data_IF_126389998511
#
_entry.id   IF_126389998511
#
_cell.length_a   1.000
_cell.length_b   1.000
_cell.length_c   1.000
_cell.angle_alpha   90.00
_cell.angle_beta   90.00
_cell.angle_gamma   90.00
#
_symmetry.space_group_name_H-M   'P 1'
#
loop_
_entity.id
_entity.type
_entity.pdbx_description
1 polymer ?
#
# COMPACT_ATOMS: atom_id res chain seq x y z
N UNK A 1 -16.49 7.17 19.59
CA UNK A 1 -15.20 6.87 19.32
C UNK A 1 -14.56 8.01 18.09
N UNK A 2 -13.53 8.32 18.29
CA UNK A 2 -12.60 10.19 18.10
C UNK A 2 -11.43 9.77 17.16
N UNK A 3 -11.36 9.85 16.24
CA UNK A 3 -10.22 10.30 15.07
C UNK A 3 -9.03 11.34 16.06
N UNK A 4 -7.90 11.00 16.37
CA UNK A 4 -7.12 12.18 17.08
C UNK A 4 -6.13 12.54 16.12
N UNK A 5 -5.75 11.80 14.90
CA UNK A 5 -4.58 11.89 14.20
C UNK A 5 -5.02 10.79 12.61
N UNK A 6 -4.51 11.60 11.83
CA UNK A 6 -4.52 10.73 10.41
C UNK A 6 -3.47 10.64 9.84
N UNK A 7 -2.94 9.98 9.50
CA UNK A 7 -1.76 9.78 8.76
C UNK A 7 -1.83 9.30 7.31
N UNK A 8 -1.05 8.87 6.10
CA UNK A 8 -0.71 8.84 5.03
C UNK A 8 0.27 8.70 4.84
N UNK A 9 1.01 7.69 3.48
CA UNK A 9 2.47 7.37 3.29
C UNK A 9 2.42 6.63 1.55
N UNK A 10 2.80 7.20 0.86
CA UNK A 10 3.17 6.58 -0.24
C UNK A 10 4.93 6.48 -0.60
N UNK A 11 4.39 5.28 -1.44
CA UNK A 11 5.91 4.82 -2.16
C UNK A 11 6.19 6.03 -3.07
N UNK A 12 7.79 6.62 -3.07
CA UNK A 12 8.80 7.13 -3.40
C UNK A 12 8.35 7.43 -4.86
N UNK A 13 7.61 6.47 -5.58
CA UNK A 13 8.07 6.76 -7.67
C UNK A 13 6.94 7.21 -8.01
N UNK A 14 7.03 8.26 -7.76
CA UNK A 14 5.30 9.14 -8.39
C UNK A 14 6.02 8.95 -10.16
N UNK A 15 4.85 8.83 -11.02
CA UNK A 15 4.36 9.08 -12.54
C UNK A 15 2.97 9.38 -12.73
N UNK A 16 3.34 10.44 -14.12
CA UNK A 16 2.30 10.90 -14.56
C UNK A 16 1.20 10.15 -15.20
N UNK A 17 0.44 9.71 -15.47
CA UNK A 17 -0.69 9.21 -16.58
C UNK A 17 0.04 8.94 -17.86
N UNK A 18 0.33 9.42 -18.59
CA UNK A 18 0.85 8.98 -20.10
C UNK A 18 2.09 8.73 -19.69
N UNK A 19 3.31 8.80 -18.92
CA UNK A 19 4.45 7.75 -18.25
C UNK A 19 3.80 6.52 -18.32
N UNK A 20 2.75 6.02 -16.82
CA UNK A 20 2.23 4.98 -17.11
C UNK A 20 1.62 4.04 -17.94
N UNK A 21 0.87 4.85 -18.79
CA UNK A 21 -0.06 4.65 -20.04
C UNK A 21 1.30 3.90 -20.97
N UNK A 22 2.54 4.84 -21.43
CA UNK A 22 3.73 4.20 -22.06
C UNK A 22 3.72 3.15 -21.51
N UNK A 23 4.46 2.89 -19.76
CA UNK A 23 4.91 1.56 -19.72
C UNK A 23 4.05 0.83 -19.68
N UNK A 24 2.91 0.98 -19.73
CA UNK A 24 2.00 -0.74 -19.82
C UNK A 24 1.53 -1.35 -20.95
N UNK A 25 1.82 -0.01 -21.99
CA UNK A 25 1.59 -0.54 -23.47
C UNK A 25 2.89 -1.49 -23.84
N UNK A 26 3.97 -0.63 -23.33
CA UNK A 26 5.38 -1.44 -23.36
C UNK A 26 5.79 -3.16 -23.13
N UNK A 27 4.94 -3.17 -21.51
CA UNK A 27 5.01 -3.92 -21.16
C UNK A 27 4.25 -5.34 -21.25
N UNK A 28 3.02 -5.08 -22.13
CA UNK A 28 1.73 -5.51 -22.44
C UNK A 28 2.30 -5.47 -23.85
N UNK A 29 2.51 -5.17 -24.93
CA UNK A 29 3.09 -5.31 -26.02
C UNK A 29 2.13 -6.86 -26.96
N UNK A 30 1.61 -6.83 -28.13
CA UNK A 30 1.44 -8.11 -28.29
C UNK A 30 -0.08 -8.68 -27.44
N UNK A 31 -0.02 -8.51 -26.07
CA UNK A 31 -1.27 -8.93 -25.19
C UNK A 31 -2.15 -8.35 -25.44
N UNK A 32 -2.69 -6.78 -26.21
CA UNK A 32 -3.44 -5.80 -26.27
C UNK A 32 -4.68 -6.58 -27.60
N UNK A 33 -5.62 -6.78 -27.09
CA UNK A 33 -6.61 -6.72 -28.17
C UNK A 33 -7.05 -5.32 -28.45
N UNK A 34 -6.95 -4.37 -27.83
CA UNK A 34 -7.37 -2.95 -28.38
C UNK A 34 -6.33 -1.90 -27.30
N UNK A 35 -5.35 -1.66 -27.96
CA UNK A 35 -4.63 -0.47 -27.78
C UNK A 35 -5.20 0.56 -27.19
N UNK A 36 -5.90 1.21 -28.17
CA UNK A 36 -7.66 2.61 -28.29
C UNK A 36 -8.27 2.56 -27.23
N UNK A 37 -8.67 1.58 -26.96
CA UNK A 37 -9.80 1.00 -25.66
C UNK A 37 -9.00 1.54 -23.77
N UNK A 38 -7.74 0.68 -24.38
CA UNK A 38 -6.92 1.35 -23.01
C UNK A 38 -6.51 2.38 -22.08
N UNK A 39 -6.40 3.27 -23.80
CA UNK A 39 -5.94 4.73 -24.22
C UNK A 39 -6.77 5.56 -23.41
N UNK A 40 -8.49 5.55 -24.16
CA UNK A 40 -9.84 5.67 -23.74
C UNK A 40 -9.84 5.38 -22.46
N UNK A 41 -9.36 4.41 -21.71
CA UNK A 41 -9.85 4.03 -20.48
C UNK A 41 -9.10 5.29 -19.60
N UNK A 42 -8.19 5.07 -19.78
CA UNK A 42 -6.62 5.65 -18.84
C UNK A 42 -7.06 7.20 -18.91
N UNK A 43 -7.30 7.79 -20.39
CA UNK A 43 -7.70 9.18 -20.51
C UNK A 43 -9.32 9.74 -19.57
N UNK A 44 -10.36 8.68 -18.83
CA UNK A 44 -10.68 9.29 -18.26
C UNK A 44 -11.37 8.61 -16.88
N UNK A 45 -10.31 8.15 -16.90
CA UNK A 45 -10.13 7.69 -15.29
C UNK A 45 -10.47 8.96 -14.34
N UNK A 46 -9.76 10.10 -15.01
CA UNK A 46 -9.44 11.31 -14.14
C UNK A 46 -8.84 10.91 -12.78
N UNK A 47 -7.37 10.53 -13.27
CA UNK A 47 -6.14 10.43 -12.22
C UNK A 47 -5.60 10.61 -13.38
N UNK A 48 -4.54 12.19 -12.22
CA UNK A 48 -3.43 13.24 -12.91
C UNK A 48 -2.06 11.95 -13.03
N UNK A 49 -2.01 11.04 -12.05
CA UNK A 49 -0.68 10.03 -12.00
C UNK A 49 -1.01 9.63 -10.49
N UNK A 50 0.12 8.51 -10.03
CA UNK A 50 0.17 7.50 -9.14
C UNK A 50 1.56 7.06 -8.66
N UNK A 51 1.44 6.38 -7.70
CA UNK A 51 3.18 6.30 -7.01
C UNK A 51 2.99 4.44 -7.27
N UNK A 52 3.59 4.36 -7.98
CA UNK A 52 3.96 2.88 -7.65
C UNK A 52 5.12 2.08 -6.71
N UNK A 53 4.87 1.12 -6.01
CA UNK A 53 5.78 0.32 -5.23
C UNK A 53 7.18 0.18 -5.73
N UNK A 54 7.30 0.17 -6.73
CA UNK A 54 8.67 0.18 -6.80
C UNK A 54 9.28 1.28 -8.49
N UNK A 55 10.37 1.12 -8.19
CA UNK A 55 10.43 2.16 -9.79
C UNK A 55 10.36 1.32 -10.87
N UNK A 56 9.35 2.24 -11.72
CA UNK A 56 8.44 1.83 -13.17
C UNK A 56 9.44 0.73 -14.42
N UNK A 57 10.68 0.54 -13.86
CA UNK A 57 11.73 -0.22 -14.92
C UNK A 57 11.34 -1.60 -13.63
N UNK A 58 11.79 -1.68 -13.01
CA UNK A 58 11.50 -2.86 -11.74
C UNK A 58 10.47 -4.10 -11.80
N UNK A 59 9.25 -3.66 -12.46
CA UNK A 59 8.06 -4.44 -12.56
C UNK A 59 8.61 -5.60 -13.92
N UNK A 60 9.43 -4.94 -14.94
CA UNK A 60 10.00 -6.07 -15.81
C UNK A 60 10.29 -7.73 -15.43
N UNK A 61 11.07 -6.61 -14.00
CA UNK A 61 11.76 -8.45 -13.62
C UNK A 61 10.98 -9.19 -12.53
N UNK A 62 9.65 -8.97 -12.48
CA UNK A 62 8.74 -9.43 -11.68
C UNK A 62 8.33 -10.21 -12.43
N UNK A 63 8.76 -11.79 -12.45
CA UNK A 63 8.13 -12.97 -13.03
C UNK A 63 7.02 -14.07 -12.33
N UNK A 64 7.34 -13.96 -10.83
CA UNK A 64 6.63 -14.95 -10.09
C UNK A 64 5.78 -14.05 -9.15
N UNK A 65 5.18 -14.92 -8.59
CA UNK A 65 4.12 -14.25 -7.62
C UNK A 65 4.66 -14.09 -6.14
N UNK A 66 5.76 -14.74 -6.26
CA UNK A 66 6.79 -14.95 -5.05
C UNK A 66 7.32 -13.41 -5.21
N UNK A 67 7.85 -12.83 -6.48
CA UNK A 67 8.90 -11.47 -6.75
C UNK A 67 7.91 -10.04 -6.24
N UNK A 68 6.23 -10.29 -6.70
CA UNK A 68 5.59 -9.21 -6.68
C UNK A 68 5.15 -9.38 -4.61
N UNK A 69 4.97 -10.63 -4.30
CA UNK A 69 4.57 -10.57 -3.20
C UNK A 69 5.74 -10.24 -1.66
N UNK A 70 7.15 -10.27 -2.57
CA UNK A 70 8.25 -10.48 -1.54
C UNK A 70 8.14 -8.68 -1.84
N UNK A 71 8.18 -7.64 -2.97
CA UNK A 71 7.77 -6.44 -3.44
C UNK A 71 7.22 -5.50 -2.41
N UNK A 72 5.87 -6.45 -2.20
CA UNK A 72 4.56 -5.79 -1.42
C UNK A 72 5.07 -5.93 0.32
N UNK A 73 5.69 -7.14 0.49
CA UNK A 73 5.88 -7.08 2.18
C UNK A 73 6.99 -5.84 2.42
N UNK A 74 8.04 -5.74 1.58
CA UNK A 74 9.17 -4.62 2.06
C UNK A 74 8.50 -3.52 1.89
N UNK A 75 7.57 -2.90 0.89
CA UNK A 75 6.66 -1.81 0.74
C UNK A 75 5.87 -1.66 1.97
N UNK A 76 4.98 -2.24 2.08
CA UNK A 76 4.14 -1.94 3.07
C UNK A 76 4.67 -1.91 4.65
N UNK A 77 5.55 -2.25 4.48
CA UNK A 77 6.74 -1.99 6.00
C UNK A 77 6.89 -0.63 6.24
N UNK A 78 7.68 -0.10 4.84
CA UNK A 78 7.92 1.29 5.03
C UNK A 78 6.84 2.19 4.89
N UNK A 79 5.78 2.08 4.30
CA UNK A 79 5.06 2.86 3.89
C UNK A 79 3.80 3.23 5.39
N UNK A 80 3.77 1.52 5.34
CA UNK A 80 2.95 1.26 6.80
C UNK A 80 3.85 2.24 8.09
N UNK A 81 4.53 2.15 8.62
CA UNK A 81 5.51 2.89 9.45
C UNK A 81 5.63 4.48 9.02
N UNK A 82 5.45 4.97 8.04
CA UNK A 82 5.65 6.14 7.73
C UNK A 82 4.21 6.86 8.38
N UNK A 83 3.23 6.50 7.45
CA UNK A 83 1.76 6.30 8.19
C UNK A 83 1.26 6.58 9.26
N UNK A 84 2.10 5.56 10.01
CA UNK A 84 2.02 5.34 11.57
C UNK A 84 2.19 6.15 12.34
N UNK A 85 3.60 6.58 11.94
CA UNK A 85 4.42 8.13 12.34
C UNK A 85 3.57 9.44 12.51
N UNK A 86 3.35 9.55 11.17
CA UNK A 86 2.39 10.38 10.33
C UNK A 86 1.49 10.29 11.67
N UNK A 87 0.57 9.91 11.67
CA UNK A 87 -0.45 9.89 12.55
C UNK A 87 -0.57 10.23 13.85
N UNK A 88 0.13 8.94 14.55
CA UNK A 88 0.94 9.57 15.85
C UNK A 88 1.28 11.05 16.12
N UNK A 89 2.36 11.19 15.09
CA UNK A 89 2.62 12.83 15.52
C UNK A 89 1.83 13.92 15.72
N UNK A 90 0.64 13.86 14.60
CA UNK A 90 -1.05 14.63 14.06
C UNK A 90 -1.17 14.73 15.45
N UNK A 91 -1.05 13.68 16.23
CA UNK A 91 -2.40 13.18 17.65
C UNK A 91 -1.50 13.76 19.13
N UNK A 92 -0.15 13.94 18.99
CA UNK A 92 0.69 14.21 19.62
C UNK A 92 1.03 13.05 20.39
N UNK A 93 0.83 11.91 20.02
CA UNK A 93 1.09 10.57 20.61
C UNK A 93 2.18 9.79 20.14
N UNK A 94 3.10 9.13 21.06
CA UNK A 94 4.08 8.21 20.96
C UNK A 94 3.54 6.89 20.69
N UNK A 95 4.86 5.65 20.20
CA UNK A 95 4.25 4.36 19.98
C UNK A 95 4.33 3.69 21.44
N UNK A 96 4.33 4.28 22.25
CA UNK A 96 4.35 3.69 23.85
C UNK A 96 2.42 4.16 24.43
N UNK A 97 1.58 4.89 23.20
CA UNK A 97 0.16 5.09 23.39
C UNK A 97 -0.86 4.54 23.01
N UNK A 98 0.19 3.30 22.20
CA UNK A 98 -0.84 2.44 21.07
C UNK A 98 -1.23 1.53 22.08
N UNK A 99 -2.57 1.15 22.20
CA UNK A 99 -2.85 -0.50 22.57
C UNK A 99 -3.58 -1.73 21.75
N UNK A 100 -3.64 -0.83 20.50
CA UNK A 100 -4.27 -1.62 19.21
C UNK A 100 -3.41 -1.35 17.84
N UNK A 101 -3.18 -2.46 17.37
CA UNK A 101 -3.01 -2.01 15.76
C UNK A 101 -4.09 -3.23 15.09
N UNK A 102 -4.48 -2.54 14.39
CA UNK A 102 -6.01 -2.73 13.46
C UNK A 102 -4.91 -3.14 12.20
N UNK A 103 -4.76 -3.73 11.25
CA UNK A 103 -4.22 -3.88 9.78
C UNK A 103 -5.09 -4.71 9.09
N UNK A 104 -5.31 -4.22 7.91
CA UNK A 104 -6.05 -4.19 6.80
C UNK A 104 -5.20 -4.05 5.20
N UNK A 105 -5.63 -5.50 4.48
CA UNK A 105 -4.99 -5.18 3.14
C UNK A 105 -6.06 -6.39 2.35
N UNK A 106 -5.39 -6.30 1.10
CA UNK A 106 -5.99 -7.42 0.17
C UNK A 106 -4.41 -7.59 -1.19
N UNK A 107 -3.64 -6.96 -0.64
CA UNK A 107 -2.58 -6.56 -1.92
C UNK A 107 -2.04 -8.12 -1.98
N UNK A 108 -1.21 -8.28 -0.40
CA UNK A 108 -0.41 -10.05 -0.51
C UNK A 108 -0.36 -10.93 0.80
N UNK A 109 0.11 -11.84 1.04
CA UNK A 109 0.16 -12.54 1.79
C UNK A 109 1.47 -12.65 2.56
N UNK A 110 1.65 -12.60 3.98
CA UNK A 110 2.71 -12.41 4.63
C UNK A 110 2.54 -13.25 5.90
N UNK A 111 3.43 -14.46 6.16
CA UNK A 111 3.34 -15.20 7.54
C UNK A 111 4.74 -15.10 7.95
N UNK A 112 5.31 -14.05 9.17
CA UNK A 112 4.37 -13.32 10.06
C UNK A 112 3.77 -12.01 9.59
N UNK A 113 2.46 -12.05 9.46
CA UNK A 113 1.73 -10.80 8.81
C UNK A 113 2.51 -9.54 8.89
N UNK A 114 2.16 -8.84 8.26
CA UNK A 114 2.47 -7.02 7.68
C UNK A 114 2.87 -6.54 9.54
N UNK A 115 1.40 -6.22 10.15
CA UNK A 115 1.21 -6.17 11.33
C UNK A 115 2.28 -6.37 12.53
N UNK A 116 2.85 -8.22 12.29
CA UNK A 116 3.32 -8.80 13.44
C UNK A 116 4.88 -8.40 12.72
N UNK A 117 4.97 -7.46 11.86
CA UNK A 117 6.34 -7.06 10.95
C UNK A 117 6.77 -5.28 11.23
N UNK A 118 5.74 -4.66 11.59
CA UNK A 118 5.50 -3.19 11.96
C UNK A 118 5.87 -3.16 13.79
N UNK A 119 5.06 -4.18 14.28
CA UNK A 119 5.28 -4.43 15.90
C UNK A 119 6.90 -4.27 16.35
N UNK A 120 8.08 -4.75 15.63
CA UNK A 120 9.06 -5.10 15.48
C UNK A 120 9.58 -3.35 14.78
N UNK A 121 9.52 -3.36 13.71
CA UNK A 121 10.12 -2.19 12.92
C UNK A 121 9.40 -0.22 13.55
N UNK A 122 8.73 -0.61 14.34
CA UNK A 122 8.14 0.63 15.35
C UNK A 122 8.27 0.57 16.39
N UNK A 123 9.34 -0.20 17.08
CA UNK A 123 9.47 -0.36 18.60
C UNK A 123 8.06 -1.21 19.26
N UNK A 124 6.69 -0.95 18.85
CA UNK A 124 5.74 -1.14 19.28
C UNK A 124 5.85 -2.01 20.52
N UNK A 125 5.29 -1.49 22.17
CA UNK A 125 5.08 -2.45 22.85
C UNK A 125 4.31 -4.14 22.69
N UNK A 126 5.35 -5.13 23.37
CA UNK A 126 4.63 -6.20 23.28
C UNK A 126 3.21 -6.06 23.59
N UNK A 127 2.69 -5.50 24.33
CA UNK A 127 1.28 -6.01 24.90
C UNK A 127 0.34 -5.02 24.02
N UNK A 128 0.70 -4.33 22.53
CA UNK A 128 -0.32 -4.27 21.56
C UNK A 128 -0.98 -5.15 20.98
N UNK A 129 -2.15 -5.20 20.79
CA UNK A 129 -2.98 -6.44 20.24
C UNK A 129 -3.20 -5.88 19.33
N UNK A 130 -3.01 -7.28 18.33
CA UNK A 130 -2.90 -6.95 16.84
C UNK A 130 -4.30 -7.72 16.48
N UNK A 131 -4.76 -7.13 15.07
CA UNK A 131 -6.18 -7.71 14.35
C UNK A 131 -5.81 -7.47 12.65
N UNK A 132 -5.03 -8.52 12.60
CA UNK A 132 -4.90 -8.49 10.78
C UNK A 132 -6.22 -9.00 10.27
N UNK A 133 -6.58 -8.14 9.44
CA UNK A 133 -7.48 -8.56 8.41
C UNK A 133 -7.18 -8.39 6.77
N UNK A 134 -7.52 -9.63 6.33
CA UNK A 134 -7.20 -9.47 4.59
C UNK A 134 -8.48 -10.19 4.01
N UNK A 135 -8.62 -9.36 2.74
CA UNK A 135 -9.26 -9.54 1.65
C UNK A 135 -10.32 -8.82 1.52
N UNK A 136 -10.78 -7.62 1.75
CA UNK A 136 -11.70 -7.13 1.87
C UNK A 136 -11.64 -5.75 1.50
N UNK A 137 -10.68 -5.63 0.51
CA UNK A 137 -10.67 -4.82 -0.65
C UNK A 137 -11.00 -3.63 -0.10
N UNK A 138 -11.89 -3.06 -1.13
CA UNK A 138 -11.73 -1.34 -0.74
C UNK A 138 -12.76 -0.74 0.66
N UNK A 139 -13.60 -1.81 0.86
CA UNK A 139 -14.33 -1.30 1.93
C UNK A 139 -13.71 -1.67 3.58
N UNK A 140 -12.21 -2.04 3.67
CA UNK A 140 -11.19 -2.79 4.82
C UNK A 140 -11.23 -1.24 5.54
N UNK A 141 -11.28 -0.35 4.34
CA UNK A 141 -11.10 1.32 5.31
C UNK A 141 -11.73 1.69 6.61
N UNK A 142 -12.99 1.42 6.20
CA UNK A 142 -14.48 1.71 7.20
C UNK A 142 -14.70 0.31 7.86
N UNK A 143 -14.11 -0.84 7.43
CA UNK A 143 -14.03 -1.73 8.27
C UNK A 143 -12.80 -2.06 9.63
N UNK A 144 -12.00 -1.44 9.49
CA UNK A 144 -10.60 -1.26 10.18
C UNK A 144 -11.38 0.01 11.30
N UNK A 145 -12.04 1.42 10.56
CA UNK A 145 -12.10 2.28 11.39
C UNK A 145 -13.66 2.03 12.41
N UNK A 146 -14.29 0.74 12.02
CA UNK A 146 -15.25 0.41 12.96
C UNK A 146 -15.22 -0.72 13.80
N UNK A 147 -13.95 -0.80 14.94
CA UNK A 147 -13.59 -1.75 15.66
C UNK A 147 -13.02 -1.26 17.09
#
# INVERSE_FOLDING_TARGET
MRIAGVGHAFPPHYYDQDTLLGALKELWQGRFYSAQRLERLHDHVLVGGRHLALPIDAYRDLETWGDANSAWIQVAQEVGAEAVKEALSAAGLTVGDVDALIFVTVTGVATPSIDARLMNRLSLPSRVKRLPIFGLGCVAGAAGVAR
#
